data_IF_234133187070
#
_entry.id   IF_234133187070
#
_cell.length_a   1.000
_cell.length_b   1.000
_cell.length_c   1.000
_cell.angle_alpha   90.00
_cell.angle_beta   90.00
_cell.angle_gamma   90.00
#
_symmetry.space_group_name_H-M   'P 1'
#
loop_
_entity.id
_entity.type
_entity.pdbx_description
1 polymer ?
#
# COMPACT_ATOMS: atom_id res chain seq x y z
N UNK A 1 -12.00 -10.73 -10.59
CA UNK A 1 -13.04 -10.41 -9.40
C UNK A 1 -12.29 -9.72 -8.58
N UNK A 2 -13.21 -9.02 -7.68
CA UNK A 2 -12.91 -8.33 -6.44
C UNK A 2 -13.48 -9.17 -5.49
N UNK A 3 -12.36 -9.28 -4.87
CA UNK A 3 -13.16 -10.04 -3.73
C UNK A 3 -13.55 -9.03 -2.98
N UNK A 4 -14.86 -8.83 -2.59
CA UNK A 4 -15.45 -8.23 -1.34
C UNK A 4 -15.25 -8.46 -0.33
N UNK A 5 -15.10 -8.35 0.85
CA UNK A 5 -14.47 -8.63 2.34
C UNK A 5 -15.60 -8.39 3.00
N UNK A 6 -16.06 -9.28 3.52
CA UNK A 6 -17.27 -8.96 4.26
C UNK A 6 -17.09 -9.16 5.96
N UNK A 7 -17.48 -8.97 6.66
CA UNK A 7 -17.42 -8.60 8.30
C UNK A 7 -17.98 -9.58 9.13
N UNK A 8 -17.62 -10.07 9.66
CA UNK A 8 -17.98 -11.04 10.64
C UNK A 8 -19.20 -10.70 11.41
N UNK A 9 -20.35 -11.32 11.50
CA UNK A 9 -21.21 -10.67 12.13
C UNK A 9 -21.66 -11.28 14.18
N UNK A 10 -21.31 -12.83 13.91
CA UNK A 10 -21.50 -13.69 15.25
C UNK A 10 -20.75 -14.86 15.02
N UNK A 11 -20.87 -15.23 15.55
CA UNK A 11 -20.11 -16.94 16.52
C UNK A 11 -21.19 -17.57 16.64
N UNK A 12 -21.19 -18.53 15.64
CA UNK A 12 -22.18 -19.66 15.66
C UNK A 12 -21.56 -20.82 16.73
N UNK A 13 -22.27 -21.90 17.21
CA UNK A 13 -22.36 -23.07 17.78
C UNK A 13 -21.75 -24.30 16.84
N UNK A 14 -20.75 -24.87 16.77
CA UNK A 14 -20.35 -25.85 16.21
C UNK A 14 -21.60 -26.66 15.72
N UNK A 15 -22.37 -27.19 16.82
CA UNK A 15 -23.71 -28.16 16.57
C UNK A 15 -24.53 -27.11 15.35
N UNK A 16 -24.41 -26.04 15.58
CA UNK A 16 -26.00 -25.35 15.33
C UNK A 16 -25.45 -24.92 13.30
N UNK A 17 -24.42 -25.40 13.02
CA UNK A 17 -23.92 -24.88 11.46
C UNK A 17 -24.42 -26.38 10.67
N UNK A 18 -25.55 -25.55 9.96
CA UNK A 18 -25.82 -26.68 9.14
C UNK A 18 -24.63 -26.64 7.65
N UNK A 19 -24.46 -28.09 6.93
CA UNK A 19 -23.87 -28.25 5.87
C UNK A 19 -22.28 -28.60 5.70
N UNK A 20 -22.30 -29.21 6.91
CA UNK A 20 -21.20 -29.82 7.24
C UNK A 20 -21.30 -30.94 7.84
N UNK A 21 -20.32 -32.37 7.71
CA UNK A 21 -20.74 -33.76 8.46
C UNK A 21 -19.82 -33.26 9.58
N UNK A 22 -20.69 -34.47 10.53
CA UNK A 22 -20.61 -34.27 12.18
C UNK A 22 -18.56 -34.71 12.23
N UNK A 23 -18.37 -35.40 11.65
CA UNK A 23 -16.56 -35.59 11.58
C UNK A 23 -15.99 -34.57 11.12
N UNK A 24 -16.52 -33.64 9.88
CA UNK A 24 -15.66 -32.54 9.58
C UNK A 24 -15.91 -31.05 10.64
N UNK A 25 -16.72 -30.82 11.41
CA UNK A 25 -17.16 -30.09 12.70
C UNK A 25 -16.00 -30.56 14.02
N UNK A 26 -16.17 -31.94 13.85
CA UNK A 26 -15.10 -32.31 15.21
C UNK A 26 -13.59 -32.09 14.65
N UNK A 27 -13.40 -32.20 13.38
CA UNK A 27 -11.92 -32.12 12.99
C UNK A 27 -11.78 -30.53 13.23
N UNK A 28 -12.63 -29.51 12.77
CA UNK A 28 -12.66 -28.25 12.84
C UNK A 28 -11.85 -27.72 14.58
N UNK A 29 -13.11 -28.71 15.09
CA UNK A 29 -12.99 -27.70 16.41
C UNK A 29 -11.76 -28.61 17.33
N UNK A 30 -11.04 -29.86 16.73
CA UNK A 30 -9.50 -30.05 17.20
C UNK A 30 -8.68 -29.16 16.97
N UNK A 31 -8.68 -28.64 15.48
CA UNK A 31 -8.00 -27.38 15.41
C UNK A 31 -7.65 -26.28 15.43
N UNK A 32 -9.04 -26.06 16.55
CA UNK A 32 -9.18 -24.67 16.99
C UNK A 32 -9.98 -23.64 16.55
N UNK A 33 -10.51 -24.62 15.47
CA UNK A 33 -11.58 -23.57 14.66
C UNK A 33 -13.03 -23.44 15.10
N UNK A 34 -13.27 -22.28 15.11
CA UNK A 34 -14.74 -21.53 15.30
C UNK A 34 -15.71 -21.26 14.49
N UNK A 35 -16.54 -21.51 14.16
CA UNK A 35 -17.55 -21.13 12.81
C UNK A 35 -18.17 -19.53 13.26
N UNK A 36 -17.87 -18.88 11.93
CA UNK A 36 -18.90 -17.10 11.76
C UNK A 36 -19.39 -17.33 10.95
N UNK A 37 -20.47 -16.72 11.02
CA UNK A 37 -21.25 -16.17 10.11
C UNK A 37 -21.08 -14.24 9.68
N UNK A 38 -20.46 -14.85 8.26
CA UNK A 38 -20.08 -13.55 7.57
C UNK A 38 -21.33 -12.44 7.31
N UNK A 39 -21.31 -11.36 7.05
CA UNK A 39 -22.52 -9.93 6.89
C UNK A 39 -23.32 -10.89 5.79
N UNK A 40 -22.44 -11.41 4.60
CA UNK A 40 -23.66 -11.95 3.53
C UNK A 40 -23.65 -13.43 3.35
N UNK A 41 -24.21 -13.76 4.88
CA UNK A 41 -25.04 -15.11 5.24
C UNK A 41 -24.08 -16.30 5.23
N UNK A 42 -22.55 -16.16 4.62
CA UNK A 42 -22.27 -17.16 4.83
C UNK A 42 -20.90 -17.89 5.63
N UNK A 43 -21.33 -18.99 6.29
CA UNK A 43 -20.53 -19.44 7.50
C UNK A 43 -18.93 -19.57 7.06
N UNK A 44 -18.30 -19.08 7.92
CA UNK A 44 -16.78 -19.18 7.66
C UNK A 44 -16.21 -19.96 8.94
N UNK A 45 -15.03 -21.24 8.37
CA UNK A 45 -14.06 -21.84 10.52
C UNK A 45 -13.01 -20.77 10.16
N UNK A 46 -12.85 -20.21 11.27
CA UNK A 46 -11.85 -19.25 11.61
C UNK A 46 -11.46 -19.63 12.65
N UNK A 47 -10.11 -19.51 13.26
CA UNK A 47 -9.13 -19.48 14.33
C UNK A 47 -9.40 -18.16 15.13
N UNK A 48 -8.84 -18.03 16.27
CA UNK A 48 -8.74 -16.68 17.36
C UNK A 48 -8.03 -15.73 16.39
N UNK A 49 -6.70 -16.19 15.96
CA UNK A 49 -6.27 -15.16 15.49
C UNK A 49 -6.46 -14.93 13.94
N UNK A 50 -6.93 -15.60 13.14
CA UNK A 50 -7.40 -15.12 11.90
C UNK A 50 -8.56 -14.71 12.22
N UNK A 51 -9.75 -14.45 13.46
CA UNK A 51 -10.65 -13.47 13.46
C UNK A 51 -10.07 -12.08 13.90
N UNK A 52 -8.71 -12.07 14.61
CA UNK A 52 -7.98 -11.02 15.28
C UNK A 52 -7.46 -10.17 13.96
N UNK A 53 -6.90 -10.27 13.22
CA UNK A 53 -6.54 -10.11 12.18
C UNK A 53 -7.14 -9.24 11.22
N UNK A 54 -8.34 -9.95 10.79
CA UNK A 54 -9.59 -9.48 9.85
C UNK A 54 -10.65 -8.22 10.60
N UNK A 55 -10.10 -8.25 12.17
CA UNK A 55 -10.72 -7.09 13.01
C UNK A 55 -9.68 -6.13 13.01
N UNK A 56 -8.40 -6.24 13.41
CA UNK A 56 -7.54 -5.07 13.06
C UNK A 56 -6.92 -4.41 12.00
N UNK A 57 -7.91 -5.55 10.66
CA UNK A 57 -7.99 -4.50 9.07
C UNK A 57 -8.95 -4.30 8.88
N UNK A 58 -10.52 -4.33 9.25
CA UNK A 58 -11.12 -3.23 9.84
C UNK A 58 -11.51 -2.15 10.25
N UNK A 59 -10.68 -2.13 11.53
CA UNK A 59 -10.03 -1.18 12.65
C UNK A 59 -10.01 -0.22 11.85
N UNK A 60 -10.68 0.89 11.61
CA UNK A 60 -10.13 2.45 11.13
C UNK A 60 -8.97 2.63 11.55
N UNK A 61 -7.95 2.89 10.88
CA UNK A 61 -6.50 2.94 11.00
C UNK A 61 -6.93 4.58 11.55
N UNK A 62 -7.37 4.75 12.74
CA UNK A 62 -7.38 6.19 13.32
C UNK A 62 -5.76 6.67 12.78
N UNK A 63 -5.62 6.77 11.48
CA UNK A 63 -4.09 7.83 11.22
C UNK A 63 -4.17 9.01 12.14
N UNK A 64 -3.86 9.30 12.81
CA UNK A 64 -3.33 10.58 13.80
C UNK A 64 -3.23 11.87 12.73
N UNK A 65 -2.93 11.37 11.62
CA UNK A 65 -2.65 12.58 10.60
C UNK A 65 -3.90 12.87 10.78
N UNK A 66 -5.07 12.25 10.64
CA UNK A 66 -6.53 13.14 10.49
C UNK A 66 -7.16 14.34 11.20
N UNK A 67 -6.68 13.87 12.55
CA UNK A 67 -6.45 15.32 13.48
C UNK A 67 -5.98 16.74 13.05
N UNK A 68 -4.93 16.21 12.67
CA UNK A 68 -4.27 17.59 12.17
C UNK A 68 -4.55 18.51 10.95
N UNK A 69 -5.33 17.25 10.07
CA UNK A 69 -5.37 17.72 8.87
C UNK A 69 -7.09 18.28 8.94
N UNK A 70 -7.65 18.92 9.61
CA UNK A 70 -8.96 19.35 9.41
C UNK A 70 -9.11 20.72 8.20
N UNK A 71 -8.40 21.49 8.05
CA UNK A 71 -8.61 22.34 6.63
C UNK A 71 -8.06 22.38 5.70
N UNK A 72 -7.53 20.89 5.05
CA UNK A 72 -7.13 20.70 4.09
C UNK A 72 -8.70 20.12 2.80
N UNK A 73 -9.07 20.88 2.29
CA UNK A 73 -9.95 20.02 1.12
C UNK A 73 -9.41 18.86 0.28
N UNK A 74 -10.50 17.98 0.36
CA UNK A 74 -10.29 16.87 0.03
C UNK A 74 -9.02 17.17 -1.32
N UNK A 75 -8.59 17.35 -1.78
CA UNK A 75 -7.42 17.19 -2.72
C UNK A 75 -7.37 15.81 -3.65
N UNK A 76 -8.25 16.08 -4.44
CA UNK A 76 -8.48 14.71 -5.13
C UNK A 76 -6.85 14.05 -5.27
N UNK A 77 -6.30 13.50 -5.01
CA UNK A 77 -4.72 12.90 -5.16
C UNK A 77 -5.15 12.14 -6.51
N UNK A 78 -5.13 12.68 -7.65
CA UNK A 78 -4.77 12.21 -8.97
C UNK A 78 -2.86 11.74 -8.53
N UNK A 79 -2.81 10.23 -8.98
CA UNK A 79 -1.45 9.64 -8.70
C UNK A 79 -0.68 10.85 -9.91
N UNK A 80 0.12 11.54 -9.38
CA UNK A 80 0.55 12.88 -10.77
C UNK A 80 1.41 11.27 -10.80
N UNK A 81 1.52 10.80 -12.35
CA UNK A 81 2.37 10.17 -12.91
C UNK A 81 3.66 10.98 -12.97
N UNK A 82 4.46 10.58 -12.43
CA UNK A 82 5.81 11.48 -11.73
C UNK A 82 6.24 11.36 -13.88
N UNK A 83 5.86 12.14 -14.61
CA UNK A 83 6.57 12.15 -15.74
C UNK A 83 7.58 13.07 -15.73
N UNK A 84 8.69 12.30 -15.97
CA UNK A 84 9.67 13.04 -16.78
C UNK A 84 10.21 14.52 -15.99
N UNK A 85 11.01 14.01 -14.52
CA UNK A 85 11.96 15.34 -14.72
C UNK A 85 13.49 15.33 -14.34
N UNK A 86 14.17 14.51 -15.14
CA UNK A 86 15.08 14.15 -15.22
C UNK A 86 16.35 15.13 -15.86
N UNK A 87 15.84 15.35 -16.90
CA UNK A 87 17.21 16.34 -17.91
C UNK A 87 17.45 18.23 -16.98
N UNK A 88 16.20 18.41 -16.35
CA UNK A 88 16.25 19.37 -15.50
C UNK A 88 17.48 19.56 -14.28
N UNK A 89 17.07 18.30 -13.79
CA UNK A 89 17.90 17.80 -12.39
C UNK A 89 19.54 17.38 -12.76
N UNK A 90 19.26 16.92 -13.71
CA UNK A 90 20.77 16.87 -14.32
C UNK A 90 21.71 17.74 -14.52
N UNK A 91 20.71 18.91 -15.22
CA UNK A 91 21.71 20.19 -15.72
C UNK A 91 22.30 21.18 -14.17
N UNK A 92 21.23 20.84 -13.08
CA UNK A 92 21.37 21.19 -12.00
C UNK A 92 22.40 21.07 -11.15
N UNK A 93 22.41 19.48 -10.99
CA UNK A 93 23.76 18.42 -10.62
C UNK A 93 24.83 18.69 -10.49
N UNK A 94 25.10 18.81 -12.20
CA UNK A 94 26.33 18.69 -13.20
C UNK A 94 26.41 20.39 -13.31
N UNK A 95 26.31 21.15 -13.15
CA UNK A 95 26.45 22.81 -13.58
C UNK A 95 28.17 23.24 -13.19
N UNK A 96 28.99 22.58 -12.16
CA UNK A 96 30.57 22.53 -12.37
C UNK A 96 31.02 21.86 -13.34
N UNK A 97 30.42 20.70 -13.72
CA UNK A 97 31.42 20.27 -15.18
C UNK A 97 31.36 20.86 -16.30
N UNK A 98 29.89 21.53 -16.46
CA UNK A 98 29.56 22.33 -17.79
C UNK A 98 30.53 23.69 -17.76
N UNK A 99 30.73 24.30 -16.22
CA UNK A 99 31.56 25.02 -16.69
C UNK A 99 32.72 24.73 -16.77
N UNK A 100 33.09 23.82 -15.98
CA UNK A 100 34.56 23.75 -16.43
C UNK A 100 34.87 23.24 -17.85
N UNK A 101 34.12 22.32 -18.63
CA UNK A 101 34.04 21.71 -19.94
C UNK A 101 33.88 23.39 -21.22
N UNK A 102 33.27 24.46 -20.48
CA UNK A 102 32.97 25.49 -21.42
C UNK A 102 34.49 26.48 -21.03
N UNK A 103 35.30 26.77 -19.91
CA UNK A 103 36.31 27.24 -19.57
C UNK A 103 37.43 26.52 -20.23
N UNK A 104 37.58 25.03 -20.47
CA UNK A 104 38.64 24.34 -21.28
C UNK A 104 38.72 24.57 -22.20
N UNK A 105 37.47 24.51 -23.25
CA UNK A 105 37.17 24.93 -24.43
C UNK A 105 37.63 26.33 -24.79
N UNK A 106 37.32 27.17 -24.34
CA UNK A 106 38.07 28.97 -24.26
C UNK A 106 39.42 28.72 -23.99
N UNK A 107 40.08 27.98 -23.05
CA UNK A 107 41.92 28.03 -22.96
C UNK A 107 41.83 27.21 -24.47
N UNK A 108 41.55 26.49 -25.16
CA UNK A 108 42.23 25.87 -26.22
C UNK A 108 41.90 26.38 -27.82
N UNK A 109 40.87 27.08 -27.61
CA UNK A 109 40.42 28.41 -28.46
C UNK A 109 41.43 29.38 -28.65
N UNK A 110 41.83 29.93 -27.28
CA UNK A 110 42.51 31.09 -27.09
C UNK A 110 43.98 30.28 -27.58
N UNK A 111 44.87 29.42 -27.10
CA UNK A 111 45.57 28.46 -27.71
C UNK A 111 45.68 28.98 -28.76
N UNK A 112 44.83 27.97 -29.91
CA UNK A 112 44.74 27.95 -31.44
C UNK A 112 45.01 29.21 -32.18
N UNK A 113 44.38 30.36 -31.67
CA UNK A 113 43.60 32.11 -32.13
C UNK A 113 45.56 32.45 -31.49
N UNK A 114 45.97 32.34 -30.48
CA UNK A 114 47.32 32.88 -30.48
C UNK A 114 48.29 32.02 -31.08
N UNK A 115 48.54 30.56 -31.48
CA UNK A 115 49.32 29.92 -32.70
C UNK A 115 49.27 30.35 -33.67
N UNK A 116 48.28 30.56 -34.34
CA UNK A 116 47.92 30.90 -35.61
C UNK A 116 47.97 32.73 -35.65
#
# INVERSE_FOLDING_TARGET
MSTKRHMIVKELDPESVTGYSENEKKHYVSLGYRPYLLEDGTIKWLTAAQRAYREMRYAPRRSLKRLFNKNTRPKNVRYKKRRGRSVKNFFREHWLFLLLLVSTALVILLIFKFWI
#
